data_IF_862642018195
#
_entry.id   IF_862642018195
#
_cell.length_a   1.000
_cell.length_b   1.000
_cell.length_c   1.000
_cell.angle_alpha   90.00
_cell.angle_beta   90.00
_cell.angle_gamma   90.00
#
_symmetry.space_group_name_H-M   'P 1'
#
loop_
_entity.id
_entity.type
_entity.pdbx_description
1 polymer ?
#
# COMPACT_ATOMS: atom_id res chain seq x y z
N UNK A 1 -17.60 40.76 45.35
CA UNK A 1 -16.07 40.26 45.00
C UNK A 1 -15.11 40.98 45.37
N UNK A 2 -14.15 39.68 45.92
CA UNK A 2 -13.37 39.92 46.70
C UNK A 2 -11.85 40.22 45.60
N UNK A 3 -11.50 41.13 45.67
CA UNK A 3 -9.86 41.51 44.62
C UNK A 3 -8.72 40.31 44.82
N UNK A 4 -8.62 40.22 45.83
CA UNK A 4 -7.75 39.43 46.55
C UNK A 4 -8.08 37.23 45.72
N UNK A 5 -9.36 37.31 45.32
CA UNK A 5 -9.65 35.51 44.89
C UNK A 5 -9.74 36.23 43.24
N UNK A 6 -9.38 36.76 42.73
CA UNK A 6 -9.15 37.55 40.87
C UNK A 6 -7.92 37.35 41.37
N UNK A 7 -6.62 37.81 41.59
CA UNK A 7 -5.05 37.55 41.52
C UNK A 7 -4.89 35.64 41.26
N UNK A 8 -5.80 35.00 42.01
CA UNK A 8 -5.36 33.54 42.10
C UNK A 8 -6.03 33.22 41.65
N UNK A 9 -6.35 33.16 40.55
CA UNK A 9 -7.18 32.20 39.37
C UNK A 9 -6.29 32.17 38.49
N UNK A 10 -5.25 33.29 38.04
CA UNK A 10 -4.48 33.25 36.53
C UNK A 10 -3.22 33.36 37.31
N UNK A 11 -2.62 31.50 37.42
CA UNK A 11 -1.10 31.40 38.45
C UNK A 11 -0.66 30.67 36.94
N UNK A 12 0.13 30.56 36.89
CA UNK A 12 1.16 29.91 35.90
C UNK A 12 0.79 28.63 35.49
N UNK A 13 -0.09 27.92 36.93
CA UNK A 13 -0.40 26.68 36.81
C UNK A 13 -1.74 26.44 35.86
N UNK A 14 -2.60 27.31 36.10
CA UNK A 14 -3.56 27.40 35.81
C UNK A 14 -3.71 28.32 34.92
N UNK A 15 -3.16 28.81 34.13
CA UNK A 15 -2.66 29.17 32.48
C UNK A 15 -2.37 28.14 31.78
N UNK A 16 -1.54 27.43 32.14
CA UNK A 16 -1.01 26.12 31.59
C UNK A 16 -2.47 24.87 31.22
N UNK A 17 -3.16 24.66 32.65
CA UNK A 17 -3.93 23.81 32.58
C UNK A 17 -4.93 24.32 31.38
N UNK A 18 -5.38 25.96 31.53
CA UNK A 18 -6.23 26.41 30.72
C UNK A 18 -5.56 26.13 28.85
N UNK A 19 -4.13 26.13 29.11
CA UNK A 19 -4.12 25.92 27.66
C UNK A 19 -3.97 24.47 27.23
N UNK A 20 -3.49 23.52 27.88
CA UNK A 20 -4.38 22.03 27.74
C UNK A 20 -5.64 21.66 27.54
N UNK A 21 -6.76 22.21 28.18
CA UNK A 21 -7.77 22.16 28.33
C UNK A 21 -8.67 22.78 26.95
N UNK A 22 -7.80 24.05 25.94
CA UNK A 22 -7.60 24.20 24.98
C UNK A 22 -7.81 23.48 23.76
N UNK A 23 -6.69 22.89 24.08
CA UNK A 23 -5.64 21.78 22.86
C UNK A 23 -6.79 21.20 23.14
N UNK A 24 -7.49 20.35 24.12
CA UNK A 24 -8.47 18.91 24.23
C UNK A 24 -9.58 19.55 23.88
N UNK A 25 -9.94 20.50 23.26
CA UNK A 25 -11.57 20.96 23.20
C UNK A 25 -12.12 20.68 24.72
N UNK A 26 -11.95 20.60 25.73
CA UNK A 26 -12.54 20.65 26.69
C UNK A 26 -13.20 21.80 27.56
N UNK A 27 -12.71 22.71 26.80
CA UNK A 27 -12.90 24.06 28.15
C UNK A 27 -12.42 24.04 29.05
N UNK A 28 -12.48 25.39 30.10
CA UNK A 28 -12.23 25.29 31.31
C UNK A 28 -13.05 26.69 32.29
N UNK A 29 -13.42 26.55 33.07
CA UNK A 29 -13.88 27.29 33.57
C UNK A 29 -13.52 28.38 33.99
N UNK A 30 -12.23 28.51 33.56
CA UNK A 30 -11.78 30.30 34.30
C UNK A 30 -12.12 30.75 33.03
N UNK A 31 -12.54 32.13 33.10
CA UNK A 31 -13.13 33.01 31.75
C UNK A 31 -12.15 34.15 32.54
N UNK A 32 -11.61 34.86 31.59
CA UNK A 32 -10.66 36.23 31.99
C UNK A 32 -11.78 37.19 31.91
N UNK A 33 -11.63 38.48 33.36
CA UNK A 33 -12.00 39.04 33.65
C UNK A 33 -12.20 40.87 32.16
N UNK A 34 -10.80 41.00 32.09
CA UNK A 34 -10.53 41.90 31.25
C UNK A 34 -10.54 41.76 29.71
N UNK A 35 -10.90 42.68 28.89
CA UNK A 35 -12.00 42.44 27.52
C UNK A 35 -10.66 42.00 26.56
N UNK A 36 -8.92 42.51 26.93
CA UNK A 36 -7.82 42.35 25.83
C UNK A 36 -7.74 41.30 25.92
N UNK A 37 -7.88 40.70 27.57
CA UNK A 37 -7.52 38.95 27.68
C UNK A 37 -9.01 37.91 26.52
N UNK A 38 -9.95 38.67 27.09
CA UNK A 38 -11.02 37.60 26.20
C UNK A 38 -10.77 37.70 24.69
N UNK A 39 -9.93 38.53 24.00
CA UNK A 39 -10.05 38.59 22.81
C UNK A 39 -8.79 37.87 22.55
N UNK A 40 -7.34 37.79 23.01
CA UNK A 40 -6.86 37.16 23.05
C UNK A 40 -6.95 35.49 23.19
N UNK A 41 -7.86 35.12 24.55
CA UNK A 41 -8.30 34.01 24.67
C UNK A 41 -8.87 33.19 23.11
N UNK A 42 -9.83 33.69 23.11
CA UNK A 42 -10.72 34.02 21.64
C UNK A 42 -9.65 33.40 20.34
N UNK A 43 -8.79 34.19 19.98
CA UNK A 43 -7.90 34.19 18.86
C UNK A 43 -7.54 32.71 19.46
N UNK A 44 -6.85 32.47 20.57
CA UNK A 44 -6.11 31.23 20.49
C UNK A 44 -7.06 29.98 20.56
N UNK A 45 -8.27 29.86 20.94
CA UNK A 45 -9.41 28.59 20.44
C UNK A 45 -9.50 29.08 19.01
N UNK A 46 -10.15 29.89 18.51
CA UNK A 46 -9.87 29.64 16.75
C UNK A 46 -8.85 29.31 16.27
N UNK A 47 -7.22 29.43 16.53
CA UNK A 47 -6.05 28.99 16.13
C UNK A 47 -6.17 27.41 16.50
N UNK A 48 -6.31 26.90 17.88
CA UNK A 48 -6.40 25.68 18.11
C UNK A 48 -7.82 24.67 17.61
N UNK A 49 -8.75 25.05 17.15
CA UNK A 49 -10.03 24.99 16.17
C UNK A 49 -9.58 24.38 15.07
N UNK A 50 -8.91 25.30 14.41
CA UNK A 50 -7.94 25.08 12.84
C UNK A 50 -6.98 23.96 12.85
N UNK A 51 -5.96 24.20 13.89
CA UNK A 51 -5.26 23.35 13.94
C UNK A 51 -5.69 22.10 13.72
N UNK A 52 -6.58 21.38 15.02
CA UNK A 52 -6.99 20.41 15.02
C UNK A 52 -7.71 19.87 13.73
N UNK A 53 -8.77 20.80 13.23
CA UNK A 53 -9.45 20.21 12.11
C UNK A 53 -8.69 20.08 11.17
N UNK A 54 -7.50 20.49 10.81
CA UNK A 54 -6.33 20.07 10.02
C UNK A 54 -5.87 19.07 10.05
N UNK A 55 -5.52 19.15 11.40
CA UNK A 55 -4.79 17.35 11.59
C UNK A 55 -5.74 15.97 11.53
N UNK A 56 -6.93 16.28 11.86
CA UNK A 56 -8.26 15.30 11.88
C UNK A 56 -8.84 15.50 10.25
N UNK A 57 -8.67 16.41 9.06
CA UNK A 57 -8.63 16.31 7.65
C UNK A 57 -7.91 15.33 7.38
N UNK A 58 -6.36 15.95 7.52
CA UNK A 58 -5.27 15.29 6.89
C UNK A 58 -4.98 13.88 7.07
N UNK A 59 -5.39 13.17 8.61
CA UNK A 59 -5.41 11.93 8.96
C UNK A 59 -6.01 11.43 8.06
N UNK A 60 -7.43 11.57 8.25
CA UNK A 60 -8.63 10.95 7.42
C UNK A 60 -8.09 10.71 6.09
N UNK A 61 -7.95 11.78 5.20
CA UNK A 61 -7.12 11.78 3.93
C UNK A 61 -6.15 10.96 3.79
N UNK A 62 -5.32 11.01 4.49
CA UNK A 62 -3.73 9.45 4.49
C UNK A 62 -4.95 8.37 4.43
N UNK A 63 -5.48 8.36 5.45
CA UNK A 63 -6.29 6.63 5.62
C UNK A 63 -6.86 5.92 4.73
N UNK A 64 -8.07 7.34 4.23
CA UNK A 64 -8.80 7.10 2.84
C UNK A 64 -7.96 6.49 1.79
N UNK A 65 -6.82 7.12 1.54
CA UNK A 65 -6.12 6.85 0.32
C UNK A 65 -5.48 5.65 0.13
N UNK A 66 -4.88 5.11 1.37
CA UNK A 66 -4.52 3.63 0.97
C UNK A 66 -5.62 2.98 1.06
N UNK A 67 -7.01 3.15 1.03
CA UNK A 67 -7.83 1.93 0.71
C UNK A 67 -8.18 2.55 -0.70
N UNK A 68 -8.40 3.54 -1.40
CA UNK A 68 -8.66 4.05 -2.68
C UNK A 68 -7.97 3.17 -3.77
N UNK A 69 -6.70 2.33 -2.98
CA UNK A 69 -5.75 1.87 -4.43
C UNK A 69 -6.58 0.33 -4.53
N UNK A 70 -7.39 0.00 -5.01
CA UNK A 70 -7.85 -1.59 -5.22
C UNK A 70 -6.30 -2.23 -5.02
N UNK A 71 -6.06 -3.05 -4.48
CA UNK A 71 -5.49 -4.40 -4.46
C UNK A 71 -5.68 -5.37 -5.32
N UNK A 72 -4.51 -5.29 -6.89
CA UNK A 72 -4.98 -6.47 -7.35
C UNK A 72 -4.96 -7.89 -6.70
N UNK A 73 -5.91 -8.45 -6.50
CA UNK A 73 -6.26 -9.74 -5.95
C UNK A 73 -6.34 -10.81 -6.82
N UNK A 74 -5.89 -10.08 -8.50
CA UNK A 74 -6.08 -11.95 -9.09
C UNK A 74 -5.33 -10.89 -10.57
N UNK A 75 -5.23 -12.24 -11.50
CA UNK A 75 -4.72 -12.21 -13.18
C UNK A 75 -5.77 -11.09 -14.00
N UNK A 76 -6.91 -11.17 -13.78
CA UNK A 76 -7.91 -10.51 -14.02
C UNK A 76 -7.76 -8.57 -13.81
N UNK A 77 -8.05 -8.81 -12.45
CA UNK A 77 -7.67 -6.83 -11.81
C UNK A 77 -6.36 -6.95 -12.73
N UNK A 78 -5.17 -7.47 -12.51
CA UNK A 78 -3.60 -7.13 -13.45
C UNK A 78 -4.10 -6.88 -14.72
N UNK A 79 -4.76 -7.37 -16.07
CA UNK A 79 -5.08 -7.41 -17.39
C UNK A 79 -6.08 -6.19 -17.21
N UNK A 80 -7.04 -5.79 -16.72
CA UNK A 80 -8.21 -4.83 -16.49
C UNK A 80 -6.88 -3.19 -16.34
N UNK A 81 -6.13 -2.84 -16.11
CA UNK A 81 -5.76 -2.08 -15.07
C UNK A 81 -4.18 -1.64 -16.35
N UNK A 82 -3.80 -0.36 -16.04
CA UNK A 82 -2.67 0.17 -17.01
C UNK A 82 -1.82 0.27 -16.65
N UNK A 83 -1.83 1.13 -15.06
CA UNK A 83 -0.96 1.47 -14.44
C UNK A 83 0.02 0.72 -13.59
N UNK A 84 -0.19 -0.45 -13.45
CA UNK A 84 1.17 -1.58 -13.36
C UNK A 84 1.58 -2.20 -14.32
N UNK A 85 3.03 -2.39 -14.92
CA UNK A 85 3.24 -3.35 -15.88
C UNK A 85 3.43 -4.42 -15.39
N UNK A 86 3.66 -5.43 -16.04
CA UNK A 86 3.94 -6.74 -15.66
C UNK A 86 4.44 -7.57 -17.31
N UNK A 87 5.20 -8.27 -16.87
CA UNK A 87 5.84 -9.55 -17.54
C UNK A 87 5.88 -10.77 -17.05
N UNK A 88 7.19 -11.38 -18.30
CA UNK A 88 7.31 -12.84 -17.56
C UNK A 88 8.75 -12.81 -17.92
N UNK A 89 9.74 -14.24 -18.04
CA UNK A 89 10.56 -14.19 -18.56
C UNK A 89 10.98 -14.64 -19.81
N UNK A 90 11.74 -14.10 -21.18
CA UNK A 90 11.67 -14.43 -22.06
C UNK A 90 11.80 -15.92 -22.25
N UNK A 91 10.92 -16.41 -23.38
CA UNK A 91 10.88 -17.76 -23.86
C UNK A 91 10.73 -18.75 -22.66
N UNK A 92 10.42 -18.53 -21.30
CA UNK A 92 10.20 -19.52 -20.60
C UNK A 92 8.90 -20.17 -20.64
N UNK A 93 8.64 -21.18 -19.91
CA UNK A 93 7.67 -22.01 -19.39
C UNK A 93 6.12 -20.84 -19.66
N UNK A 94 6.44 -20.35 -18.73
CA UNK A 94 5.36 -19.05 -18.23
C UNK A 94 5.31 -18.25 -19.46
N UNK A 95 6.07 -18.00 -20.63
CA UNK A 95 6.22 -17.43 -21.62
C UNK A 95 4.91 -18.18 -22.61
N UNK A 96 5.46 -18.89 -22.71
CA UNK A 96 4.40 -20.72 -23.91
C UNK A 96 3.33 -20.46 -22.88
N UNK A 97 3.45 -20.37 -21.54
CA UNK A 97 1.48 -20.80 -21.26
C UNK A 97 0.45 -19.21 -21.62
N UNK A 98 0.96 -18.17 -21.60
CA UNK A 98 -0.02 -17.24 -22.10
C UNK A 98 0.25 -16.86 -23.69
N UNK A 99 0.99 -17.23 -24.24
CA UNK A 99 1.21 -17.22 -25.69
C UNK A 99 0.15 -18.40 -26.13
N UNK A 100 0.16 -19.68 -25.62
CA UNK A 100 -0.61 -20.80 -26.09
C UNK A 100 -1.73 -20.66 -25.41
N UNK A 101 -2.28 -19.78 -24.47
CA UNK A 101 -3.63 -19.79 -23.73
C UNK A 101 -4.50 -19.05 -24.55
N UNK A 102 -5.70 -19.59 -24.17
CA UNK A 102 -7.09 -19.38 -25.09
C UNK A 102 -8.00 -18.72 -24.18
N UNK A 103 -7.69 -18.60 -22.88
CA UNK A 103 -8.45 -17.45 -21.93
C UNK A 103 -8.39 -16.10 -22.33
N UNK A 104 -9.33 -15.33 -22.30
CA UNK A 104 -9.37 -13.88 -23.27
C UNK A 104 -8.27 -12.75 -22.09
N UNK A 105 -8.27 -13.10 -20.91
CA UNK A 105 -7.98 -12.58 -19.89
C UNK A 105 -6.21 -12.63 -20.10
N UNK A 106 -5.71 -13.72 -20.20
CA UNK A 106 -4.55 -14.21 -20.37
C UNK A 106 -3.71 -14.05 -21.80
N UNK A 107 -4.86 -14.04 -22.95
CA UNK A 107 -4.39 -13.28 -24.36
C UNK A 107 -4.41 -11.73 -24.50
N UNK A 108 -5.57 -11.09 -23.49
CA UNK A 108 -5.17 -9.72 -23.37
C UNK A 108 -4.13 -9.46 -22.33
N UNK A 109 -3.12 -10.23 -21.84
CA UNK A 109 -2.11 -9.74 -20.83
C UNK A 109 -0.79 -10.37 -21.89
N UNK A 110 -0.89 -11.64 -22.81
CA UNK A 110 0.02 -11.82 -23.76
C UNK A 110 0.27 -10.59 -24.83
N UNK A 111 -0.75 -9.92 -25.41
CA UNK A 111 -1.22 -8.41 -26.24
C UNK A 111 -0.20 -7.37 -25.43
N UNK A 112 -0.47 -7.16 -24.42
CA UNK A 112 0.22 -6.38 -23.59
C UNK A 112 1.54 -6.62 -23.65
N UNK A 113 1.53 -7.56 -22.85
CA UNK A 113 3.23 -7.74 -22.61
C UNK A 113 4.11 -8.21 -24.34
N UNK A 114 3.76 -8.56 -25.34
CA UNK A 114 4.45 -8.19 -26.69
C UNK A 114 4.08 -6.88 -27.74
N UNK A 115 3.28 -6.10 -27.36
CA UNK A 115 3.11 -4.83 -27.45
C UNK A 115 5.28 -4.56 -27.76
N UNK A 116 5.53 -3.98 -28.82
CA UNK A 116 6.03 -3.11 -29.23
C UNK A 116 6.75 -1.70 -28.44
N UNK A 117 5.67 -1.59 -27.59
CA UNK A 117 5.60 -0.23 -26.07
C UNK A 117 6.71 -0.59 -25.10
N UNK A 118 5.94 -2.21 -24.69
CA UNK A 118 6.16 -2.96 -23.52
C UNK A 118 7.37 -3.79 -23.73
N UNK A 119 7.56 -4.50 -24.64
CA UNK A 119 8.21 -6.00 -25.03
C UNK A 119 9.57 -5.96 -24.35
N UNK A 120 10.29 -4.88 -24.52
CA UNK A 120 11.32 -4.65 -24.27
C UNK A 120 11.55 -3.76 -23.07
N UNK A 121 10.85 -3.88 -22.02
CA UNK A 121 10.38 -3.44 -20.69
C UNK A 121 9.74 -4.01 -20.04
N UNK A 122 9.21 -4.96 -20.19
CA UNK A 122 8.50 -6.01 -19.49
C UNK A 122 8.97 -7.19 -19.29
N UNK A 123 9.48 -7.81 -20.70
CA UNK A 123 10.34 -9.18 -20.15
C UNK A 123 11.33 -8.97 -20.05
N UNK A 124 11.95 -9.94 -19.12
CA UNK A 124 12.90 -10.12 -18.70
C UNK A 124 13.66 -11.10 -19.19
N UNK A 125 15.47 -11.24 -19.25
CA UNK A 125 16.00 -12.39 -19.11
C UNK A 125 16.02 -13.67 -18.14
N UNK A 126 16.14 -13.25 -17.27
CA UNK A 126 15.78 -14.40 -15.84
C UNK A 126 15.29 -13.58 -14.99
N UNK A 127 14.46 -15.09 -13.87
CA UNK A 127 13.86 -14.46 -12.97
C UNK A 127 14.79 -13.89 -12.03
N UNK A 128 15.83 -13.37 -11.61
CA UNK A 128 16.56 -12.88 -10.51
C UNK A 128 16.46 -11.46 -11.34
N UNK A 129 16.75 -11.20 -12.27
CA UNK A 129 16.47 -9.73 -13.40
C UNK A 129 14.61 -9.14 -12.99
N UNK A 130 13.84 -10.28 -12.75
CA UNK A 130 12.38 -9.99 -12.39
C UNK A 130 12.06 -9.76 -11.53
N UNK A 131 12.85 -10.08 -10.89
CA UNK A 131 12.63 -10.00 -9.11
C UNK A 131 13.22 -8.72 -9.03
N UNK A 132 14.17 -8.45 -9.10
CA UNK A 132 15.42 -6.75 -9.19
C UNK A 132 14.26 -5.94 -9.50
N UNK A 133 13.53 -6.03 -10.30
CA UNK A 133 12.78 -4.90 -10.97
C UNK A 133 11.41 -4.80 -10.08
N UNK A 134 11.22 -5.56 -10.08
CA UNK A 134 9.81 -5.50 -9.13
C UNK A 134 9.87 -4.77 -7.64
N UNK A 135 11.26 -5.11 -6.86
CA UNK A 135 11.64 -4.72 -5.95
C UNK A 135 12.16 -2.95 -6.30
N UNK A 136 12.28 -2.54 -7.12
CA UNK A 136 13.25 -1.25 -7.92
C UNK A 136 12.20 -0.61 -8.14
N UNK A 137 10.67 -1.29 -8.38
CA UNK A 137 9.70 -0.56 -8.89
C UNK A 137 9.13 0.41 -8.26
N UNK A 138 8.68 -0.23 -6.93
CA UNK A 138 8.23 0.55 -5.81
C UNK A 138 6.63 0.27 -5.78
N UNK A 139 6.39 -1.02 -6.38
CA UNK A 139 4.45 -1.29 -6.78
C UNK A 139 4.55 -0.91 -8.06
N UNK A 140 5.08 -0.09 -9.15
CA UNK A 140 5.01 0.01 -10.46
C UNK A 140 5.32 -0.81 -11.37
N UNK A 141 5.83 -2.15 -11.21
CA UNK A 141 6.23 -3.69 -11.75
C UNK A 141 5.51 -4.67 -11.21
N UNK A 142 4.65 -6.05 -11.98
CA UNK A 142 4.47 -7.64 -11.30
C UNK A 142 4.76 -8.20 -12.66
N UNK A 143 5.68 -9.18 -11.85
CA UNK A 143 6.65 -10.39 -12.26
C UNK A 143 5.51 -12.01 -12.57
N UNK A 144 5.71 -12.25 -13.38
CA UNK A 144 5.26 -13.51 -13.54
C UNK A 144 5.85 -14.71 -13.41
N UNK A 145 5.89 -15.93 -12.54
CA UNK A 145 6.71 -16.99 -12.37
C UNK A 145 6.11 -18.00 -11.71
N UNK A 146 7.28 -19.36 -11.53
CA UNK A 146 6.41 -20.44 -11.15
C UNK A 146 6.24 -20.41 -9.53
N UNK A 147 5.03 -20.85 -9.09
CA UNK A 147 4.41 -20.78 -7.40
C UNK A 147 5.71 -20.97 -6.84
N UNK A 148 6.46 -21.80 -6.77
CA UNK A 148 7.39 -22.48 -6.15
C UNK A 148 8.39 -21.59 -5.82
N UNK A 149 9.38 -20.59 -7.14
CA UNK A 149 10.01 -19.83 -6.93
C UNK A 149 9.60 -18.43 -6.22
N UNK A 150 8.17 -18.64 -6.13
CA UNK A 150 7.26 -16.96 -5.76
C UNK A 150 7.66 -17.86 -4.40
N UNK A 151 7.19 -18.88 -3.88
CA UNK A 151 7.30 -19.06 -2.09
C UNK A 151 8.25 -18.87 -1.49
N UNK A 152 9.61 -20.06 -2.67
CA UNK A 152 11.02 -19.25 -2.07
C UNK A 152 11.52 -18.13 -1.77
N UNK A 153 10.92 -16.97 -2.54
CA UNK A 153 11.27 -15.63 -2.66
C UNK A 153 10.72 -14.89 -1.67
N UNK A 154 9.49 -15.09 -1.46
CA UNK A 154 8.52 -14.36 -0.63
C UNK A 154 9.04 -14.55 0.81
N UNK A 155 9.80 -15.71 1.06
CA UNK A 155 9.85 -16.26 2.26
C UNK A 155 11.28 -15.54 2.96
N UNK A 156 12.01 -15.25 2.17
CA UNK A 156 13.23 -14.67 1.98
C UNK A 156 13.30 -12.93 1.95
N UNK A 157 12.54 -12.77 1.52
CA UNK A 157 12.47 -10.75 1.17
C UNK A 157 11.41 -10.56 1.93
N UNK A 158 10.99 -9.58 2.71
CA UNK A 158 9.88 -9.15 2.89
C UNK A 158 9.69 -8.01 2.40
N UNK A 159 10.25 -7.29 1.36
CA UNK A 159 9.47 -6.38 0.87
C UNK A 159 8.64 -7.03 -0.75
N UNK A 160 8.29 -8.34 -0.92
CA UNK A 160 7.84 -8.84 -1.91
C UNK A 160 6.72 -10.07 -1.60
N UNK A 161 5.72 -9.63 -1.89
CA UNK A 161 4.22 -10.78 -1.42
C UNK A 161 3.86 -11.12 -2.42
N UNK A 162 2.96 -12.01 -2.69
CA UNK A 162 2.46 -13.04 -3.76
C UNK A 162 1.15 -12.14 -3.67
N UNK A 163 0.67 -12.25 -5.03
CA UNK A 163 -0.65 -11.39 -5.36
C UNK A 163 -1.42 -12.45 -5.89
N UNK A 164 -2.98 -13.40 -5.73
CA UNK A 164 -3.60 -14.00 -6.34
C UNK A 164 -3.03 -15.40 -6.10
N UNK A 165 -3.70 -16.61 -6.97
CA UNK A 165 -3.67 -17.93 -6.38
C UNK A 165 -2.75 -18.13 -8.08
N UNK A 166 -2.74 -19.80 -7.70
CA UNK A 166 -2.20 -20.36 -9.40
C UNK A 166 -2.93 -20.12 -10.49
N UNK A 167 -2.11 -19.92 -11.64
CA UNK A 167 -3.40 -19.18 -12.83
C UNK A 167 -3.41 -20.76 -13.54
N UNK A 168 -2.55 -21.82 -13.23
CA UNK A 168 -3.11 -23.28 -13.57
C UNK A 168 -2.85 -24.09 -13.09
N UNK A 169 -2.97 -25.64 -13.24
CA UNK A 169 -3.19 -26.59 -11.81
C UNK A 169 -2.09 -27.93 -12.81
N UNK A 170 -0.81 -27.55 -12.67
CA UNK A 170 0.14 -28.20 -13.52
C UNK A 170 1.60 -28.68 -12.21
N UNK A 171 1.95 -29.92 -12.04
CA UNK A 171 2.24 -30.53 -11.32
C UNK A 171 3.31 -30.70 -12.16
N UNK A 172 4.37 -31.31 -10.93
CA UNK A 172 5.99 -31.75 -11.45
C UNK A 172 5.83 -32.90 -11.48
N UNK A 173 6.39 -33.62 -12.69
CA UNK A 173 6.87 -35.14 -12.49
C UNK A 173 8.04 -35.80 -12.44
N UNK A 174 8.59 -36.81 -11.97
CA UNK A 174 9.76 -36.97 -12.02
C UNK A 174 9.88 -38.31 -13.77
N UNK A 175 10.64 -37.94 -14.80
CA UNK A 175 10.70 -38.92 -15.95
C UNK A 175 11.96 -40.07 -15.69
N UNK A 176 11.52 -40.93 -15.78
CA UNK A 176 12.09 -42.74 -15.37
C UNK A 176 12.56 -42.96 -16.81
N UNK A 177 13.64 -44.11 -16.87
CA UNK A 177 13.74 -44.53 -18.31
C UNK A 177 12.39 -45.43 -18.32
N UNK A 178 12.11 -46.10 -19.56
CA UNK A 178 10.92 -47.18 -19.97
C UNK A 178 11.72 -48.21 -18.69
N UNK A 179 10.66 -48.84 -18.43
CA UNK A 179 11.35 -50.22 -17.71
C UNK A 179 12.17 -50.46 -16.21
N UNK A 180 12.25 -49.20 -15.83
CA UNK A 180 13.19 -49.43 -14.73
C UNK A 180 12.60 -49.93 -13.72
N UNK A 181 11.31 -50.67 -13.30
CA UNK A 181 9.99 -50.94 -12.34
C UNK A 181 9.79 -50.20 -11.30
N UNK A 182 10.09 -48.98 -11.27
CA UNK A 182 9.62 -48.29 -10.20
C UNK A 182 8.56 -47.21 -10.50
N UNK A 183 7.51 -47.94 -11.36
CA UNK A 183 6.75 -47.27 -12.17
C UNK A 183 5.18 -47.53 -11.59
N UNK A 184 5.14 -48.14 -10.15
CA UNK A 184 4.01 -48.73 -9.34
C UNK A 184 4.09 -48.14 -7.84
N UNK A 185 3.93 -46.73 -7.82
CA UNK A 185 3.32 -46.54 -6.83
C UNK A 185 2.10 -45.06 -6.32
#
# INVERSE_FOLDING_TARGET
MNPKELETQWNLENSVWHTVGALMQQGTDFCPVSLSLRFLVGIFYFFTLILLASYTANLAASLTSETLLKPIENAKDLASQTNIKYGVVYCGSTCSFFRDSKFDTYRTMWSFMTAPENKDTVMMNSNAEGIKRVVESDGGYAFLMESTSIEYIVERKCDLAQIGGNLDNKGYGIALRPGSGEDES
#
